data_IF_391922923516
#
_entry.id   IF_391922923516
#
_cell.length_a   1.000
_cell.length_b   1.000
_cell.length_c   1.000
_cell.angle_alpha   90.00
_cell.angle_beta   90.00
_cell.angle_gamma   90.00
#
_symmetry.space_group_name_H-M   'P 1'
#
loop_
_entity.id
_entity.type
_entity.pdbx_description
1 polymer ?
#
# COMPACT_ATOMS: atom_id res chain seq x y z
N UNK A 1 21.58 -28.70 -12.65
CA UNK A 1 21.68 -27.59 -11.41
C UNK A 1 21.32 -26.73 -12.33
N UNK A 2 19.80 -26.30 -12.43
CA UNK A 2 18.80 -25.66 -12.77
C UNK A 2 19.61 -24.54 -12.16
N UNK A 3 19.68 -23.41 -13.33
CA UNK A 3 19.50 -21.38 -12.63
C UNK A 3 18.54 -21.58 -11.73
N UNK A 4 18.23 -21.11 -10.68
CA UNK A 4 17.28 -19.95 -10.50
C UNK A 4 17.62 -18.58 -11.04
N UNK A 5 17.29 -18.71 -12.08
CA UNK A 5 16.55 -17.10 -12.39
C UNK A 5 15.92 -16.68 -12.19
N UNK A 6 15.88 -16.25 -10.83
CA UNK A 6 14.70 -15.86 -9.61
C UNK A 6 14.77 -14.40 -9.61
N UNK A 7 13.59 -13.89 -10.34
CA UNK A 7 12.82 -12.70 -9.82
C UNK A 7 13.98 -11.64 -9.05
N UNK A 8 14.32 -10.56 -9.56
CA UNK A 8 15.49 -9.51 -8.79
C UNK A 8 14.87 -9.01 -7.51
N UNK A 9 15.61 -9.75 -6.27
CA UNK A 9 15.27 -10.04 -5.03
C UNK A 9 15.32 -8.42 -4.36
N UNK A 10 14.70 -7.86 -3.72
CA UNK A 10 15.04 -6.64 -3.16
C UNK A 10 15.00 -6.84 -1.85
N UNK A 11 15.76 -5.49 -0.96
CA UNK A 11 15.48 -5.04 0.41
C UNK A 11 14.78 -3.70 0.56
N UNK A 12 14.21 -3.66 1.44
CA UNK A 12 13.26 -2.55 2.14
C UNK A 12 13.42 -2.47 3.22
N UNK A 13 13.82 -2.15 4.45
CA UNK A 13 14.01 -2.08 5.57
C UNK A 13 14.84 -3.04 6.31
N UNK A 14 15.29 -2.97 5.84
CA UNK A 14 16.13 -4.44 6.63
C UNK A 14 15.08 -6.04 6.07
N UNK A 15 14.41 -5.79 5.87
CA UNK A 15 13.36 -7.40 5.24
C UNK A 15 13.91 -7.48 3.90
N UNK A 16 14.02 -8.79 3.17
CA UNK A 16 13.82 -8.82 1.82
C UNK A 16 12.91 -9.45 1.49
N UNK A 17 12.63 -8.97 0.07
CA UNK A 17 11.54 -9.38 -0.81
C UNK A 17 11.70 -10.00 -1.80
N UNK A 18 11.17 -11.16 -2.52
CA UNK A 18 11.54 -11.82 -3.76
C UNK A 18 11.29 -11.01 -4.38
N UNK A 19 10.61 -10.19 -4.82
CA UNK A 19 10.57 -9.39 -5.70
C UNK A 19 9.72 -8.14 -5.44
N UNK A 20 9.92 -6.59 -6.30
CA UNK A 20 9.57 -5.60 -5.91
C UNK A 20 8.03 -5.80 -6.11
N UNK A 21 7.19 -6.66 -6.58
CA UNK A 21 5.61 -6.27 -6.60
C UNK A 21 4.91 -6.69 -5.42
N UNK A 22 3.72 -5.97 -5.04
CA UNK A 22 2.96 -5.94 -3.78
C UNK A 22 1.54 -5.64 -4.23
N UNK A 23 0.74 -6.71 -3.71
CA UNK A 23 -0.62 -6.26 -3.40
C UNK A 23 -1.30 -4.75 -2.84
N UNK A 24 -1.58 -3.90 -3.16
CA UNK A 24 -1.77 -2.68 -2.44
C UNK A 24 -2.52 -3.15 -1.10
N UNK A 25 -3.12 -2.12 -0.38
CA UNK A 25 -3.89 -2.13 0.52
C UNK A 25 -5.39 -2.48 0.29
N UNK A 26 -6.40 -3.13 0.81
CA UNK A 26 -7.54 -3.25 0.16
C UNK A 26 -8.01 -3.61 -0.79
N UNK A 27 -7.03 -4.24 -1.19
CA UNK A 27 -7.32 -5.32 -2.52
C UNK A 27 -7.85 -7.01 -2.35
N UNK A 28 -7.15 -7.13 -2.11
CA UNK A 28 -6.70 -8.68 -1.88
C UNK A 28 -7.68 -9.22 -0.41
N UNK A 29 -8.65 -8.22 0.41
CA UNK A 29 -8.70 -8.41 1.82
C UNK A 29 -7.60 -8.79 2.55
N UNK A 30 -7.78 -10.20 3.20
CA UNK A 30 -6.66 -10.64 4.03
C UNK A 30 -5.95 -11.76 3.24
N UNK A 31 -5.90 -11.68 1.94
CA UNK A 31 -5.46 -12.68 0.91
C UNK A 31 -5.89 -14.29 0.66
N UNK A 32 -6.40 -14.26 1.75
CA UNK A 32 -7.79 -15.48 1.55
C UNK A 32 -8.57 -15.54 0.13
N UNK A 33 -9.40 -14.51 0.37
CA UNK A 33 -10.52 -14.10 -0.42
C UNK A 33 -9.67 -14.48 -1.92
N UNK A 34 -8.63 -14.07 -2.41
CA UNK A 34 -8.19 -14.00 -3.49
C UNK A 34 -7.43 -15.73 -3.76
N UNK A 35 -6.67 -16.47 -2.87
CA UNK A 35 -5.78 -17.31 -3.06
C UNK A 35 -6.16 -18.95 -3.34
N UNK A 36 -7.57 -18.33 -3.98
CA UNK A 36 -7.92 -19.88 -4.73
C UNK A 36 -7.78 -19.42 -6.83
N UNK A 37 -7.10 -17.96 -7.07
CA UNK A 37 -7.64 -17.38 -8.07
C UNK A 37 -6.14 -17.02 -8.43
N UNK A 38 -5.53 -16.23 -7.82
CA UNK A 38 -3.84 -16.03 -8.18
C UNK A 38 -2.71 -16.85 -6.82
N UNK A 39 -1.63 -17.22 -7.27
CA UNK A 39 -0.50 -17.44 -6.82
C UNK A 39 -0.43 -15.94 -5.75
N UNK A 40 -0.31 -15.85 -4.50
CA UNK A 40 0.12 -15.03 -3.68
C UNK A 40 1.80 -15.19 -3.50
N UNK A 41 2.33 -16.40 -3.28
CA UNK A 41 3.96 -16.69 -3.10
C UNK A 41 4.59 -16.08 -4.72
N UNK A 42 3.77 -16.09 -5.49
CA UNK A 42 4.45 -15.14 -6.75
C UNK A 42 4.70 -13.88 -6.64
N UNK A 43 4.19 -12.83 -5.77
CA UNK A 43 4.04 -11.83 -5.18
C UNK A 43 5.36 -11.70 -4.07
N UNK A 44 6.40 -10.35 -4.29
CA UNK A 44 6.67 -9.80 -3.35
C UNK A 44 6.66 -9.73 -1.91
N UNK A 45 5.14 -9.77 -1.80
CA UNK A 45 3.77 -9.60 -0.72
C UNK A 45 2.31 -9.28 -0.92
N UNK A 46 2.01 -8.95 0.34
CA UNK A 46 0.65 -8.31 0.21
C UNK A 46 0.85 -7.24 1.44
N UNK A 47 0.05 -6.14 1.20
CA UNK A 47 -0.53 -5.50 2.13
C UNK A 47 -2.17 -5.49 2.50
N UNK A 48 -1.94 -5.71 3.52
CA UNK A 48 -3.52 -6.23 4.04
C UNK A 48 -4.51 -5.53 3.92
N UNK A 49 -5.71 -5.66 4.31
CA UNK A 49 -7.25 -4.77 4.61
C UNK A 49 -6.77 -4.05 5.57
N UNK A 50 -7.31 -2.97 6.08
CA UNK A 50 -7.16 -2.26 7.06
C UNK A 50 -7.28 -3.04 8.22
N UNK A 51 -6.58 -3.12 9.40
CA UNK A 51 -7.12 -3.12 10.76
C UNK A 51 -7.37 -2.35 12.35
N UNK A 52 -7.91 -2.21 12.20
CA UNK A 52 -8.50 -1.31 13.16
C UNK A 52 -8.64 -2.02 14.90
N UNK A 53 -8.45 -1.33 16.05
CA UNK A 53 -8.60 -1.92 17.29
C UNK A 53 -10.23 -2.41 17.32
N UNK A 54 -11.31 -1.65 16.94
CA UNK A 54 -12.63 -2.37 16.98
C UNK A 54 -13.28 -2.58 16.00
N UNK A 55 -13.83 -3.32 15.44
CA UNK A 55 -14.56 -3.44 13.67
C UNK A 55 -15.38 -2.68 13.48
N UNK A 56 -15.32 -2.37 12.16
CA UNK A 56 -15.69 -1.36 11.17
C UNK A 56 -16.77 -1.75 10.77
N UNK A 57 -17.74 -1.36 10.62
CA UNK A 57 -19.26 -2.06 9.71
C UNK A 57 -18.92 -1.07 8.27
N UNK A 58 -18.12 -0.13 8.40
CA UNK A 58 -18.03 0.58 6.80
C UNK A 58 -18.95 1.88 6.79
N UNK A 59 -18.88 2.26 5.01
CA UNK A 59 -19.94 3.16 4.32
C UNK A 59 -20.78 2.19 3.94
N UNK A 60 -22.14 2.83 3.55
CA UNK A 60 -23.29 2.40 2.94
C UNK A 60 -22.36 2.44 1.77
N UNK A 61 -23.52 1.48 1.42
CA UNK A 61 -23.59 1.06 -0.56
C UNK A 61 -24.21 1.87 -1.32
N UNK A 62 -24.21 2.26 -2.12
CA UNK A 62 -23.10 1.32 -3.30
C UNK A 62 -21.57 2.15 -2.89
N UNK A 63 -21.10 1.34 -2.63
CA UNK A 63 -19.17 1.35 -2.06
C UNK A 63 -18.05 1.63 -3.14
N UNK A 64 -18.64 1.29 -4.48
CA UNK A 64 -17.84 1.40 -5.26
C UNK A 64 -18.65 1.68 -6.69
N UNK A 65 -18.16 2.72 -7.48
CA UNK A 65 -18.38 3.04 -8.84
C UNK A 65 -17.16 3.33 -9.63
N UNK A 66 -17.56 2.80 -11.11
CA UNK A 66 -16.86 2.86 -12.22
C UNK A 66 -17.05 4.14 -13.11
N UNK A 67 -15.95 4.63 -13.03
CA UNK A 67 -15.08 5.76 -13.96
C UNK A 67 -14.92 5.58 -15.31
N UNK A 68 -14.78 6.42 -15.86
CA UNK A 68 -14.17 6.15 -17.43
C UNK A 68 -12.91 6.06 -16.88
N UNK A 69 -12.35 4.75 -17.46
CA UNK A 69 -11.29 4.36 -17.25
C UNK A 69 -10.23 4.36 -15.43
N UNK A 70 -11.03 4.45 -14.83
CA UNK A 70 -10.81 4.81 -13.05
C UNK A 70 -11.91 3.56 -12.66
N UNK A 71 -11.81 3.79 -10.66
CA UNK A 71 -12.93 3.02 -10.42
C UNK A 71 -12.44 4.73 -9.10
N UNK A 72 -13.93 4.79 -8.64
CA UNK A 72 -14.42 5.54 -7.48
C UNK A 72 -14.39 4.31 -6.25
N UNK A 73 -14.03 4.56 -5.01
CA UNK A 73 -14.80 4.03 -3.84
C UNK A 73 -14.33 4.53 -2.57
N UNK A 74 -15.74 4.12 -1.46
CA UNK A 74 -16.27 4.57 -0.54
C UNK A 74 -15.94 3.57 0.43
N UNK A 75 -14.94 2.72 1.17
CA UNK A 75 -15.61 1.59 1.71
C UNK A 75 -15.29 1.55 3.17
N UNK A 76 -14.74 2.78 3.55
CA UNK A 76 -15.15 3.68 5.43
C UNK A 76 -14.38 2.56 6.04
N UNK A 77 -13.51 1.73 5.71
CA UNK A 77 -12.45 0.77 6.45
C UNK A 77 -12.94 0.03 6.97
N UNK A 78 -14.11 -0.63 6.52
CA UNK A 78 -14.69 -1.85 6.91
C UNK A 78 -13.69 -3.22 7.41
N UNK A 79 -13.75 -3.64 8.42
CA UNK A 79 -13.04 -4.66 8.62
C UNK A 79 -13.32 -5.48 10.03
N UNK A 80 -13.02 -6.35 9.84
CA UNK A 80 -13.26 -6.98 12.07
C UNK A 80 -12.72 -7.10 12.90
N UNK A 81 -12.04 -6.04 12.91
CA UNK A 81 -11.03 -5.90 14.09
C UNK A 81 -9.71 -6.47 14.59
N UNK A 82 -8.79 -5.75 15.17
CA UNK A 82 -7.76 -6.46 15.98
C UNK A 82 -7.72 -8.15 16.30
N UNK A 83 -8.61 -8.30 17.10
CA UNK A 83 -9.18 -9.39 17.84
C UNK A 83 -9.72 -10.99 16.57
N UNK A 84 -10.26 -10.18 15.65
CA UNK A 84 -10.53 -11.67 14.27
C UNK A 84 -9.73 -11.31 13.77
N UNK A 85 -8.73 -10.16 13.31
CA UNK A 85 -7.22 -10.61 12.80
C UNK A 85 -6.59 -11.62 12.94
N UNK A 86 -6.10 -11.44 14.47
CA UNK A 86 -5.30 -11.98 15.03
C UNK A 86 -5.96 -13.98 15.25
N UNK A 87 -7.15 -13.79 15.38
CA UNK A 87 -7.47 -15.34 15.28
C UNK A 87 -7.93 -15.86 14.71
N UNK A 88 -8.18 -15.26 13.62
CA UNK A 88 -9.14 -15.68 12.30
C UNK A 88 -8.18 -15.95 10.60
N UNK A 89 -6.96 -14.71 10.86
CA UNK A 89 -6.34 -14.46 9.42
C UNK A 89 -5.12 -14.05 9.57
N UNK A 90 -4.45 -13.89 10.80
CA UNK A 90 -3.05 -13.97 11.06
C UNK A 90 -2.57 -15.27 10.93
N UNK A 91 -3.12 -16.57 11.26
CA UNK A 91 -2.63 -18.25 11.38
C UNK A 91 -2.94 -18.26 10.19
N UNK A 92 -3.61 -17.94 9.07
CA UNK A 92 -3.55 -18.24 7.97
C UNK A 92 -2.70 -17.61 6.96
N UNK A 93 -2.91 -16.22 7.25
CA UNK A 93 -1.27 -15.62 6.18
C UNK A 93 0.05 -16.52 6.63
N UNK A 94 0.43 -16.68 8.19
CA UNK A 94 1.58 -17.15 8.94
C UNK A 94 1.89 -18.67 8.11
N UNK A 95 1.11 -19.29 7.53
CA UNK A 95 0.69 -20.70 6.93
C UNK A 95 0.53 -20.68 5.88
N UNK A 96 0.09 -19.93 4.87
CA UNK A 96 -0.33 -19.22 3.58
C UNK A 96 0.92 -18.99 2.86
N UNK A 97 1.80 -17.90 3.89
CA UNK A 97 2.59 -17.22 3.01
C UNK A 97 3.96 -17.63 3.46
N UNK A 98 5.17 -17.92 2.72
CA UNK A 98 6.08 -18.61 3.15
C UNK A 98 7.12 -17.67 2.47
N UNK A 99 7.04 -17.09 1.21
CA UNK A 99 8.06 -16.30 0.63
C UNK A 99 7.37 -14.74 0.51
N UNK A 100 6.12 -14.73 0.46
CA UNK A 100 5.85 -13.35 0.66
C UNK A 100 5.60 -12.66 1.71
N UNK A 101 6.01 -11.58 1.36
CA UNK A 101 5.71 -10.82 2.87
C UNK A 101 4.34 -10.20 3.25
N UNK A 102 4.20 -10.24 4.34
CA UNK A 102 2.89 -9.86 5.29
C UNK A 102 3.31 -8.41 5.66
N UNK A 103 2.69 -7.02 5.41
CA UNK A 103 2.53 -5.84 5.64
C UNK A 103 1.25 -5.48 6.10
N UNK A 104 0.79 -5.46 7.64
CA UNK A 104 0.12 -4.93 7.73
C UNK A 104 -0.81 -3.36 8.19
N UNK A 105 -1.97 -3.27 7.10
CA UNK A 105 -2.80 -2.22 6.93
C UNK A 105 -2.92 -1.58 8.57
N UNK A 106 -2.47 -0.49 9.44
CA UNK A 106 -3.20 -0.04 10.49
C UNK A 106 -3.84 0.96 10.06
N UNK A 107 -5.23 1.20 11.15
CA UNK A 107 -5.68 2.62 11.12
C UNK A 107 -6.28 2.68 12.54
N UNK A 108 -6.85 4.09 12.51
CA UNK A 108 -7.52 3.82 13.95
C UNK A 108 -8.23 5.45 14.08
N UNK A 109 -8.74 5.41 14.78
CA UNK A 109 -9.75 7.30 14.89
C UNK A 109 -8.83 8.16 15.95
N UNK A 110 -7.96 7.87 16.69
CA UNK A 110 -7.09 8.82 17.49
C UNK A 110 -6.34 8.13 17.06
N UNK A 111 -4.53 8.69 17.37
CA UNK A 111 -3.39 8.33 17.33
C UNK A 111 -2.98 6.95 18.17
N UNK A 112 -3.55 6.87 19.07
CA UNK A 112 -3.51 5.58 20.48
C UNK A 112 -3.73 4.28 19.97
N UNK A 113 -4.71 4.52 19.09
CA UNK A 113 -5.28 3.63 18.51
C UNK A 113 -4.24 2.37 17.60
N UNK A 114 -3.31 3.63 16.66
CA UNK A 114 -2.00 3.20 16.20
C UNK A 114 -1.44 1.72 16.71
N UNK A 115 -0.83 2.52 18.18
CA UNK A 115 0.13 2.33 18.85
C UNK A 115 -0.73 0.59 19.50
N UNK A 116 -1.75 1.07 20.15
CA UNK A 116 -2.53 -0.36 20.19
C UNK A 116 -2.53 -1.71 19.32
N UNK A 117 -2.74 -1.36 17.68
CA UNK A 117 -2.43 -2.34 16.63
C UNK A 117 -1.45 -3.09 16.72
N UNK A 118 -0.07 -1.82 16.74
CA UNK A 118 1.13 -2.45 16.51
C UNK A 118 1.67 -2.95 17.65
N UNK A 119 1.46 -2.07 18.95
CA UNK A 119 1.90 -3.20 19.85
C UNK A 119 1.37 -4.84 19.95
N UNK A 120 0.01 -5.25 19.78
CA UNK A 120 -0.70 -6.20 19.98
C UNK A 120 0.08 -7.27 18.74
N UNK A 121 0.69 -6.96 17.53
CA UNK A 121 1.22 -7.41 16.10
C UNK A 121 2.86 -7.34 16.15
N UNK A 122 3.03 -6.76 17.40
CA UNK A 122 4.85 -6.05 17.14
C UNK A 122 5.56 -7.89 17.11
N UNK A 123 5.25 -8.72 17.91
CA UNK A 123 5.99 -9.87 18.51
C UNK A 123 5.54 -11.05 17.55
N UNK A 124 4.43 -10.67 16.17
CA UNK A 124 3.86 -11.66 15.06
C UNK A 124 4.91 -11.96 14.39
N UNK A 125 5.87 -13.15 13.88
CA UNK A 125 6.50 -13.60 13.42
C UNK A 125 6.14 -13.14 11.63
N UNK A 126 4.67 -13.27 11.27
CA UNK A 126 4.33 -13.50 10.16
C UNK A 126 4.24 -12.00 9.42
N UNK A 127 4.58 -10.98 10.53
CA UNK A 127 4.19 -9.85 10.28
C UNK A 127 5.58 -9.38 9.97
N UNK A 128 5.65 -8.50 8.55
CA UNK A 128 6.96 -7.89 8.22
C UNK A 128 7.55 -6.72 8.57
N UNK A 129 6.37 -5.54 8.20
CA UNK A 129 6.39 -4.17 8.36
C UNK A 129 4.90 -3.90 8.77
N UNK A 130 4.87 -2.80 9.21
CA UNK A 130 3.21 -2.23 9.55
C UNK A 130 3.05 -0.63 8.25
N UNK A 131 1.88 -0.84 7.83
CA UNK A 131 1.65 0.41 6.61
C UNK A 131 0.45 1.25 7.64
N UNK A 132 1.06 2.68 8.39
CA UNK A 132 0.21 3.80 8.79
C UNK A 132 -0.28 4.12 7.81
N UNK A 133 -2.09 4.06 7.89
CA UNK A 133 -2.68 4.41 6.79
C UNK A 133 -3.02 5.55 7.68
N UNK A 134 -2.80 6.82 7.16
CA UNK A 134 -2.65 7.96 7.34
C UNK A 134 -3.88 9.01 7.10
N UNK A 135 -4.34 8.71 5.91
CA UNK A 135 -5.83 9.41 4.83
C UNK A 135 -6.87 9.05 5.66
N UNK A 136 -6.75 8.44 7.19
CA UNK A 136 -8.08 7.99 7.82
C UNK A 136 -8.29 9.54 8.51
N UNK A 137 -9.69 9.56 8.63
CA UNK A 137 -10.48 10.89 8.83
C UNK A 137 -9.97 10.68 10.77
N UNK A 138 -9.43 12.06 11.74
CA UNK A 138 -9.79 11.98 12.57
C UNK A 138 -10.46 12.67 13.18
N UNK A 139 -11.50 11.84 14.17
CA UNK A 139 -12.47 12.15 15.24
C UNK A 139 -12.11 13.15 15.45
N UNK A 140 -10.73 13.29 16.87
CA UNK A 140 -10.81 14.15 17.70
C UNK A 140 -10.50 15.78 16.86
N UNK A 141 -10.13 15.79 15.56
CA UNK A 141 -9.83 16.68 14.83
C UNK A 141 -10.79 17.25 13.78
N UNK A 142 -12.16 17.03 14.23
CA UNK A 142 -13.21 17.52 12.95
C UNK A 142 -13.09 16.73 11.76
N UNK A 143 -12.52 15.34 11.82
CA UNK A 143 -12.48 14.37 10.65
C UNK A 143 -11.39 14.97 9.36
N UNK A 144 -9.98 15.42 9.83
CA UNK A 144 -9.37 16.17 8.75
C UNK A 144 -8.29 14.51 8.76
N UNK A 145 -8.09 14.56 7.81
CA UNK A 145 -6.18 13.60 7.61
C UNK A 145 -5.31 13.45 8.79
N UNK A 146 -5.22 12.58 9.69
CA UNK A 146 -4.28 12.07 10.33
C UNK A 146 -2.99 13.10 9.29
N UNK A 147 -2.55 12.78 8.54
CA UNK A 147 -1.53 12.79 7.42
C UNK A 147 -1.19 14.59 7.38
N UNK A 148 -2.42 15.21 7.41
CA UNK A 148 -2.75 16.64 7.49
C UNK A 148 -2.15 18.07 8.38
N UNK A 149 -1.94 17.44 9.31
CA UNK A 149 -1.03 17.70 9.94
C UNK A 149 0.23 17.47 10.71
N UNK A 150 1.70 18.26 10.12
CA UNK A 150 2.69 17.19 10.59
C UNK A 150 2.95 17.19 12.15
N UNK A 151 1.81 17.74 13.17
CA UNK A 151 2.40 17.49 14.73
C UNK A 151 1.87 16.43 15.26
N UNK A 152 0.29 16.22 14.78
CA UNK A 152 -0.12 15.05 14.95
C UNK A 152 -0.22 13.51 13.97
N UNK A 153 0.43 13.73 12.62
CA UNK A 153 0.72 13.09 12.26
C UNK A 153 2.60 12.20 13.06
N UNK A 154 3.32 12.76 13.51
CA UNK A 154 4.82 12.98 14.32
C UNK A 154 4.32 12.36 15.83
N UNK A 155 3.40 12.62 16.37
CA UNK A 155 2.81 12.06 17.67
C UNK A 155 2.23 10.51 17.22
N UNK A 156 1.57 10.20 16.10
CA UNK A 156 0.86 9.20 15.90
C UNK A 156 2.28 8.29 15.47
N UNK A 157 2.97 8.49 14.73
CA UNK A 157 4.47 7.90 14.22
C UNK A 157 5.16 7.68 15.55
N UNK A 158 5.34 8.67 16.49
CA UNK A 158 6.40 8.39 17.77
C UNK A 158 5.16 7.07 18.46
N UNK A 159 3.94 7.24 18.46
CA UNK A 159 3.62 6.27 19.57
C UNK A 159 3.64 4.63 18.78
N UNK A 160 3.24 4.66 17.49
CA UNK A 160 3.38 3.50 17.01
C UNK A 160 4.86 2.71 17.31
N UNK A 161 5.86 3.71 16.97
CA UNK A 161 7.20 3.54 16.81
C UNK A 161 8.18 3.15 17.94
N UNK A 162 7.27 3.73 19.67
CA UNK A 162 7.24 2.89 20.70
C UNK A 162 7.10 1.89 21.05
N UNK A 163 6.17 0.89 20.02
CA UNK A 163 5.43 -0.16 20.31
C UNK A 163 6.24 -1.35 19.52
N UNK A 164 7.37 -1.07 18.57
CA UNK A 164 7.77 -1.81 17.50
C UNK A 164 9.32 -1.90 17.15
N UNK A 165 9.77 -2.54 16.56
CA UNK A 165 11.02 -2.25 15.85
C UNK A 165 11.44 -3.18 14.59
N UNK A 166 10.40 -3.09 14.12
CA UNK A 166 9.58 -3.76 12.99
C UNK A 166 9.67 -2.42 11.51
N UNK A 167 9.85 -2.49 10.57
CA UNK A 167 9.30 -1.49 9.75
C UNK A 167 7.97 -0.70 9.88
N UNK A 168 8.08 1.14 9.85
CA UNK A 168 6.71 1.67 9.73
C UNK A 168 7.06 2.10 8.74
N UNK A 169 5.69 1.96 7.75
CA UNK A 169 5.59 2.79 6.68
C UNK A 169 4.17 3.38 6.77
N UNK A 170 4.96 4.86 6.40
CA UNK A 170 3.37 6.08 6.30
C UNK A 170 2.90 5.92 5.21
N UNK A 171 1.41 5.57 5.16
CA UNK A 171 1.06 6.19 3.48
C UNK A 171 -0.22 7.12 3.57
N UNK A 172 1.04 7.98 2.26
CA UNK A 172 0.47 9.34 1.92
C UNK A 172 -0.11 9.67 1.18
N UNK A 173 -1.36 10.32 1.68
CA UNK A 173 -2.74 11.09 0.91
C UNK A 173 -1.99 12.27 -0.42
N UNK A 174 -2.41 11.57 -1.97
CA UNK A 174 -1.97 12.65 -3.62
C UNK A 174 -2.56 13.94 -2.81
N UNK A 175 -3.57 14.06 -1.96
CA UNK A 175 -3.85 16.01 -1.71
C UNK A 175 -3.45 16.29 -0.75
N UNK A 176 -2.65 15.95 -0.45
CA UNK A 176 -1.24 16.95 0.79
C UNK A 176 -0.65 17.97 -0.02
N UNK A 177 -0.53 19.20 0.44
CA UNK A 177 -0.34 20.25 -0.17
C UNK A 177 1.21 20.36 -0.58
N UNK A 178 2.04 19.89 0.52
CA UNK A 178 3.12 19.08 0.49
C UNK A 178 4.00 17.73 0.76
N UNK A 179 3.64 17.02 0.30
CA UNK A 179 4.01 15.24 0.66
C UNK A 179 5.70 15.01 1.17
N UNK A 180 6.45 16.15 0.59
CA UNK A 180 7.95 15.84 0.93
C UNK A 180 8.00 16.23 2.25
N UNK A 181 7.44 17.20 2.67
CA UNK A 181 7.74 18.03 3.74
C UNK A 181 6.79 17.13 5.08
N UNK A 182 5.27 16.23 4.70
CA UNK A 182 5.05 15.79 5.31
C UNK A 182 5.92 14.53 5.89
N UNK A 183 6.60 13.64 4.71
CA UNK A 183 7.22 12.52 5.06
C UNK A 183 8.84 12.89 5.68
N UNK A 184 9.28 14.17 5.95
CA UNK A 184 10.48 14.47 6.81
C UNK A 184 9.79 14.83 7.66
N UNK A 185 8.40 15.33 8.34
CA UNK A 185 8.16 15.40 9.99
C UNK A 185 7.86 14.05 10.00
N UNK A 186 7.50 13.08 9.09
CA UNK A 186 7.19 11.80 9.95
C UNK A 186 8.77 10.64 9.97
N UNK A 187 9.39 11.00 8.96
CA UNK A 187 10.71 10.51 9.64
C UNK A 187 11.47 10.72 10.56
N UNK A 188 11.53 12.25 11.16
CA UNK A 188 11.85 12.80 12.40
C UNK A 188 11.09 11.98 13.27
N UNK A 189 9.96 11.52 13.15
CA UNK A 189 9.43 11.48 14.20
C UNK A 189 9.11 9.43 14.46
N UNK A 190 10.20 9.40 13.26
CA UNK A 190 10.34 7.39 13.41
C UNK A 190 9.94 6.70 12.57
N UNK A 191 9.50 6.88 11.32
CA UNK A 191 9.18 6.40 9.90
C UNK A 191 10.02 5.99 9.34
N UNK A 192 10.10 4.55 9.07
CA UNK A 192 11.42 3.49 8.30
C UNK A 192 10.86 4.17 6.62
N UNK A 193 9.81 4.46 6.35
CA UNK A 193 9.82 4.51 4.98
C UNK A 193 8.05 4.86 4.41
N UNK A 194 7.45 4.58 2.99
CA UNK A 194 6.40 5.33 2.82
C UNK A 194 5.98 4.72 1.86
N UNK A 195 4.41 4.44 1.84
CA UNK A 195 3.60 4.49 0.69
C UNK A 195 2.93 5.62 0.10
N UNK A 196 3.55 5.42 -1.64
CA UNK A 196 2.91 7.05 -2.01
C UNK A 196 2.14 6.37 -3.32
N UNK A 197 0.96 6.41 -3.87
CA UNK A 197 -0.31 7.12 -3.03
C UNK A 197 -1.35 6.62 -2.56
N UNK A 198 -2.31 6.99 -2.20
CA UNK A 198 -3.29 6.48 -1.49
C UNK A 198 -4.23 6.87 -2.80
N UNK A 199 -5.63 6.50 -2.54
CA UNK A 199 -6.67 7.04 -3.58
C UNK A 199 -7.02 8.98 -3.47
N UNK A 200 -6.92 9.53 -4.38
CA UNK A 200 -7.54 11.00 -4.52
C UNK A 200 -9.05 10.80 -4.10
N UNK A 201 -9.37 12.16 -3.19
CA UNK A 201 -9.89 12.61 -2.89
C UNK A 201 -11.56 12.89 -4.19
N UNK A 202 -12.62 12.43 -4.53
CA UNK A 202 -13.68 12.26 -5.56
C UNK A 202 -14.83 12.26 -5.15
N UNK A 203 -15.82 12.75 -5.68
CA UNK A 203 -17.11 12.51 -6.05
C UNK A 203 -17.66 12.53 -7.43
N UNK A 204 -18.64 11.34 -7.47
CA UNK A 204 -19.40 11.36 -8.88
C UNK A 204 -20.68 11.04 -8.88
N UNK A 205 -21.39 11.89 -9.54
CA UNK A 205 -23.08 12.36 -9.45
C UNK A 205 -23.45 11.12 -10.73
N UNK A 206 -24.88 10.74 -10.73
CA UNK A 206 -25.57 10.47 -11.75
C UNK A 206 -26.44 11.68 -12.32
N UNK A 207 -27.28 11.29 -13.60
CA UNK A 207 -27.61 12.53 -14.52
C UNK A 207 -28.74 13.18 -13.76
N UNK A 208 -28.95 13.05 -12.82
CA UNK A 208 -30.39 13.41 -11.38
C UNK A 208 -29.64 13.93 -10.59
N UNK A 209 -28.43 14.04 -10.58
CA UNK A 209 -27.20 14.83 -9.19
C UNK A 209 -27.53 14.46 -8.20
N UNK A 210 -27.58 12.85 -7.98
CA UNK A 210 -27.66 12.25 -7.16
C UNK A 210 -26.03 11.64 -7.08
N UNK A 211 -25.64 11.36 -5.37
CA UNK A 211 -24.16 10.47 -5.56
C UNK A 211 -24.06 9.10 -5.84
N UNK A 212 -23.27 8.99 -6.56
CA UNK A 212 -23.46 7.25 -7.15
C UNK A 212 -22.62 6.52 -5.99
N UNK A 213 -22.08 7.05 -4.68
CA UNK A 213 -21.53 6.20 -3.55
C UNK A 213 -22.29 6.64 -3.08
N UNK A 214 -22.85 5.77 -1.85
CA UNK A 214 -24.04 6.05 -0.28
C UNK A 214 -23.45 6.65 0.52
N UNK A 215 -21.85 7.08 0.78
CA UNK A 215 -21.53 8.20 1.52
C UNK A 215 -21.29 9.48 1.29
N UNK A 216 -21.61 9.81 -0.47
CA UNK A 216 -21.53 10.71 -1.08
C UNK A 216 -20.53 11.01 -1.98
N UNK A 217 -19.14 10.95 -1.19
CA UNK A 217 -17.80 10.98 -1.99
C UNK A 217 -16.81 9.89 -1.77
N UNK A 218 -16.33 9.56 -2.56
CA UNK A 218 -14.66 8.76 -2.21
C UNK A 218 -13.16 9.03 -2.44
N UNK A 219 -12.37 8.09 -2.75
CA UNK A 219 -11.43 7.74 -3.36
C UNK A 219 -11.46 7.63 -5.43
N UNK A 220 -10.63 8.45 -5.68
CA UNK A 220 -10.39 7.76 -7.07
C UNK A 220 -9.15 7.22 -6.58
N UNK A 221 -8.85 5.85 -7.86
CA UNK A 221 -8.16 5.25 -8.50
C UNK A 221 -7.68 4.41 -10.09
N UNK A 222 -6.67 3.64 -10.19
CA UNK A 222 -6.86 3.45 -11.33
C UNK A 222 -5.71 4.30 -12.27
N UNK A 223 -5.82 4.03 -13.51
CA UNK A 223 -4.79 4.90 -14.78
C UNK A 223 -4.39 6.22 -14.27
N UNK A 224 -5.33 7.18 -14.19
CA UNK A 224 -5.32 8.55 -13.75
C UNK A 224 -4.35 8.88 -13.02
N UNK A 225 -4.29 8.00 -12.00
CA UNK A 225 -3.32 8.27 -10.62
C UNK A 225 -1.76 7.83 -10.60
N UNK A 226 -1.25 7.44 -11.63
CA UNK A 226 -0.15 7.19 -12.17
C UNK A 226 0.45 7.81 -12.06
N UNK A 227 0.51 8.95 -13.27
CA UNK A 227 1.14 10.39 -13.75
C UNK A 227 1.31 11.14 -11.84
N UNK A 228 0.22 10.88 -11.18
CA UNK A 228 0.34 11.43 -9.75
C UNK A 228 1.36 10.68 -8.68
N UNK A 229 1.30 9.49 -8.95
CA UNK A 229 2.30 8.48 -7.69
C UNK A 229 3.66 8.50 -8.31
N UNK A 230 3.85 8.77 -9.53
CA UNK A 230 5.58 8.95 -9.70
C UNK A 230 5.65 10.42 -9.23
N UNK A 231 4.83 11.01 -9.16
CA UNK A 231 5.52 12.50 -8.95
C UNK A 231 5.72 12.86 -7.23
N UNK A 232 4.73 12.05 -6.44
CA UNK A 232 4.48 12.03 -5.00
C UNK A 232 6.15 11.50 -4.36
N UNK A 233 6.12 9.74 -5.66
CA UNK A 233 7.33 8.92 -5.43
C UNK A 233 8.24 9.46 -5.35
N UNK A 234 8.82 10.19 -6.59
CA UNK A 234 9.94 10.91 -6.55
C UNK A 234 10.44 12.16 -5.85
N UNK A 235 9.49 12.77 -5.11
CA UNK A 235 9.18 13.70 -4.51
C UNK A 235 10.10 13.33 -2.82
N UNK A 236 9.06 12.20 -2.31
CA UNK A 236 9.02 11.59 -1.00
C UNK A 236 10.59 10.83 -0.92
N UNK A 237 11.20 10.18 -2.00
CA UNK A 237 12.40 9.61 -2.32
C UNK A 237 13.41 10.78 -2.12
N UNK A 238 12.91 11.30 -3.19
CA UNK A 238 14.76 12.62 -3.24
C UNK A 238 14.65 13.36 -2.08
N UNK A 239 13.54 13.89 -1.05
CA UNK A 239 13.33 14.51 0.11
C UNK A 239 13.95 13.25 1.42
N UNK A 240 13.87 12.69 1.52
CA UNK A 240 13.99 11.83 2.65
C UNK A 240 15.13 10.41 3.12
N UNK A 241 15.59 10.66 1.32
CA UNK A 241 16.26 9.48 1.23
C UNK A 241 15.96 7.75 1.39
N UNK A 242 14.39 7.56 2.46
CA UNK A 242 14.24 6.47 2.57
C UNK A 242 13.28 6.11 1.49
N UNK A 243 13.40 4.55 1.95
CA UNK A 243 12.69 3.27 0.66
C UNK A 243 11.28 3.83 0.31
N UNK A 244 10.56 3.73 -0.84
CA UNK A 244 9.01 4.23 -0.91
C UNK A 244 8.71 2.67 -1.54
N UNK A 245 7.23 2.64 -1.18
CA UNK A 245 6.47 1.84 -2.06
C UNK A 245 5.61 2.48 -3.09
N UNK A 246 5.52 2.61 -3.93
CA UNK A 246 5.30 3.42 -5.16
C UNK A 246 3.89 3.04 -5.92
N UNK A 247 2.60 3.18 -5.02
CA UNK A 247 1.70 2.88 -6.43
C UNK A 247 0.47 4.28 -6.54
N UNK A 248 -0.82 3.15 -7.35
CA UNK A 248 -1.49 4.34 -7.92
C UNK A 248 -1.28 4.11 -9.76
N UNK A 249 -2.24 3.91 -10.31
CA UNK A 249 -2.41 3.47 -11.50
C UNK A 249 -1.38 2.55 -11.99
N UNK A 250 -1.06 1.64 -11.21
CA UNK A 250 0.10 0.61 -12.03
C UNK A 250 -1.54 -0.58 -12.78
N UNK A 251 -1.02 -0.95 -14.21
CA UNK A 251 -1.39 -1.87 -14.69
C UNK A 251 -0.49 -2.68 -15.72
N UNK A 252 0.65 -2.20 -15.57
CA UNK A 252 1.71 -3.41 -16.76
C UNK A 252 3.32 -2.87 -15.96
N UNK A 253 3.85 -3.86 -16.57
CA UNK A 253 5.54 -4.32 -15.82
C UNK A 253 6.35 -2.99 -16.07
N UNK A 254 5.51 -2.45 -17.39
CA UNK A 254 6.29 -0.67 -17.85
C UNK A 254 6.09 0.13 -16.59
N UNK A 255 4.65 0.08 -16.08
CA UNK A 255 4.26 1.01 -15.21
C UNK A 255 4.96 0.79 -13.73
N UNK A 256 4.95 -0.30 -13.48
CA UNK A 256 6.07 -0.92 -12.53
C UNK A 256 7.45 -0.24 -12.39
N UNK A 257 8.36 -0.07 -13.79
CA UNK A 257 9.39 0.05 -14.42
C UNK A 257 9.12 1.74 -14.13
N UNK A 258 8.28 2.35 -14.53
CA UNK A 258 8.31 3.82 -14.19
C UNK A 258 8.43 4.22 -12.52
N UNK A 259 7.91 3.41 -11.68
CA UNK A 259 7.80 3.87 -10.74
C UNK A 259 9.47 3.39 -9.64
N UNK A 260 9.84 2.59 -10.21
CA UNK A 260 11.13 1.83 -9.63
C UNK A 260 12.41 3.19 -10.07
N UNK A 261 12.13 3.78 -11.12
CA UNK A 261 12.83 4.80 -12.06
C UNK A 261 12.79 6.13 -11.23
N UNK A 262 11.54 6.14 -11.33
CA UNK A 262 11.09 7.55 -9.86
C UNK A 262 11.36 7.14 -8.69
N UNK A 263 11.98 6.26 -8.47
CA UNK A 263 12.77 6.18 -6.55
C UNK A 263 11.82 5.44 -6.12
N UNK A 264 11.03 4.38 -6.54
CA UNK A 264 10.09 2.97 -5.47
C UNK A 264 11.44 2.29 -4.83
N UNK A 265 11.28 1.48 -4.19
CA UNK A 265 11.90 0.35 -4.01
C UNK A 265 10.86 -0.93 -4.43
N UNK A 266 9.53 -0.65 -3.41
CA UNK A 266 8.61 -1.71 -4.23
C UNK A 266 7.28 -0.74 -4.68
N UNK A 267 6.50 -1.42 -5.47
CA UNK A 267 5.49 -0.99 -6.17
C UNK A 267 4.36 -1.62 -5.91
N UNK A 268 2.99 -1.28 -5.59
CA UNK A 268 2.10 -1.40 -5.08
C UNK A 268 0.76 -1.30 -6.27
N UNK A 269 0.25 -3.08 -6.49
CA UNK A 269 -0.60 -3.21 -7.77
C UNK A 269 -1.94 -3.06 -6.77
N UNK A 270 -3.10 -1.72 -6.92
CA UNK A 270 -4.18 -1.68 -6.89
C UNK A 270 -5.38 -2.21 -7.64
N UNK A 271 -6.09 -0.98 -8.23
CA UNK A 271 -7.51 -1.01 -8.58
C UNK A 271 -6.92 -2.28 -10.40
N UNK A 272 -5.91 -2.44 -10.69
CA UNK A 272 -5.80 -3.78 -11.41
C UNK A 272 -5.98 -5.01 -11.30
N UNK A 273 -5.58 -5.01 -9.53
CA UNK A 273 -5.95 -6.61 -8.77
C UNK A 273 -8.05 -6.83 -8.85
N UNK A 274 -8.04 -5.34 -9.01
CA UNK A 274 -9.81 -5.53 -8.21
C UNK A 274 -10.30 -5.82 -9.88
N UNK A 275 -10.24 -5.23 -11.60
CA UNK A 275 -10.55 -5.48 -12.40
C UNK A 275 -10.08 -7.17 -13.06
N UNK A 276 -8.82 -7.57 -12.28
CA UNK A 276 -8.13 -9.15 -12.93
C UNK A 276 -7.34 -9.27 -12.08
N UNK A 277 -8.04 -10.09 -11.14
CA UNK A 277 -7.07 -10.79 -9.84
C UNK A 277 -5.62 -11.38 -10.42
N UNK A 278 -5.28 -11.70 -10.97
CA UNK A 278 -4.28 -12.07 -11.59
C UNK A 278 -3.07 -11.12 -12.63
N UNK A 279 -3.86 -9.72 -12.40
CA UNK A 279 -2.73 -8.86 -13.02
C UNK A 279 -1.54 -8.64 -11.84
N UNK A 280 -1.40 -8.11 -10.79
CA UNK A 280 -0.49 -8.45 -10.00
C UNK A 280 0.72 -9.64 -10.33
N UNK A 281 0.78 -11.19 -10.63
CA UNK A 281 1.43 -12.05 -11.42
C UNK A 281 1.76 -11.68 -12.63
N UNK A 282 1.14 -11.60 -14.09
CA UNK A 282 1.48 -10.79 -15.07
C UNK A 282 2.43 -9.73 -14.99
N UNK A 283 1.71 -8.18 -14.31
CA UNK A 283 2.70 -6.97 -13.78
C UNK A 283 4.20 -7.46 -13.25
N UNK A 284 4.52 -8.80 -12.73
CA UNK A 284 6.08 -9.31 -11.64
C UNK A 284 6.14 -9.72 -13.12
N UNK A 285 6.25 -10.51 -13.70
CA UNK A 285 6.31 -11.40 -15.00
C UNK A 285 7.48 -10.54 -16.25
N UNK A 286 6.32 -9.61 -16.41
CA UNK A 286 6.20 -8.48 -17.64
C UNK A 286 7.55 -7.56 -16.93
N UNK A 287 7.75 -7.24 -15.43
CA UNK A 287 8.66 -6.64 -15.25
C UNK A 287 10.00 -7.11 -14.90
N UNK A 288 10.22 -8.53 -14.57
CA UNK A 288 11.19 -9.21 -14.80
C UNK A 288 11.62 -9.08 -16.21
N UNK A 289 10.82 -9.40 -17.18
CA UNK A 289 11.80 -9.44 -18.81
C UNK A 289 11.77 -8.13 -19.16
N UNK A 290 11.27 -7.16 -18.37
CA UNK A 290 11.92 -5.84 -18.96
C UNK A 290 13.07 -5.24 -18.35
N UNK A 291 13.66 -5.96 -17.44
CA UNK A 291 14.56 -5.24 -16.20
C UNK A 291 15.83 -6.72 -16.59
N UNK A 292 15.08 -7.70 -17.31
CA UNK A 292 16.49 -8.32 -17.92
C UNK A 292 16.99 -7.98 -19.38
N UNK A 293 16.23 -7.56 -19.73
CA UNK A 293 16.34 -6.87 -21.22
C UNK A 293 17.34 -5.57 -21.06
N UNK A 294 16.92 -4.53 -20.05
CA UNK A 294 17.17 -3.94 -20.16
C UNK A 294 19.04 -3.98 -19.37
N UNK A 295 19.44 -5.03 -18.83
CA UNK A 295 20.39 -5.36 -18.18
C UNK A 295 21.42 -5.73 -19.70
N UNK A 296 20.71 -6.83 -20.38
CA UNK A 296 21.58 -7.54 -21.78
C UNK A 296 22.12 -6.07 -22.27
N UNK A 297 20.55 -5.01 -22.91
CA UNK A 297 21.52 -3.81 -23.38
C UNK A 297 22.54 -2.51 -22.37
N UNK A 298 22.67 -2.73 -21.90
CA UNK A 298 23.79 -2.47 -21.00
C UNK A 298 25.19 -3.31 -20.88
N UNK A 299 25.22 -4.28 -20.80
CA UNK A 299 26.35 -5.53 -21.10
C UNK A 299 27.16 -5.47 -22.30
N UNK A 300 26.56 -4.79 -23.46
CA UNK A 300 26.94 -4.72 -25.13
C UNK A 300 27.10 -5.89 -25.60
N UNK A 301 27.14 -6.47 -26.71
CA UNK A 301 27.85 -7.75 -27.34
C UNK A 301 29.08 -7.74 -26.90
N UNK A 302 29.26 -9.05 -26.36
CA UNK A 302 30.68 -9.64 -25.85
C UNK A 302 31.54 -9.64 -27.01
N UNK A 303 32.63 -9.30 -27.10
CA UNK A 303 33.50 -9.20 -27.82
C UNK A 303 34.67 -10.39 -28.12
N UNK A 304 34.00 -11.00 -28.82
CA UNK A 304 34.67 -12.41 -29.16
C UNK A 304 36.36 -12.15 -29.81
#
# INVERSE_FOLDING_TARGET
>A
MSGEGGARSVEFCGVRFQNPILLAAGTAGFGREVAGVIDLEALGGIVTKAVSVEPRTGNPSPRVAEVRGAMLNSVGLANPGLEAFRHEYLPWLATALRKARVLVNVVGNAAGDFARVVAALAGEPAVAAFELNVSCPNVAHGGMEFGADDRVLADLVRGARAETTKPLVVKLSPALPDPARTAAAACDAGADAFTAVNTLPAELYDERGRARLGAGHGGLSGPPLLPVGLRVTRLVASRTGKPVIGTGGVRTGADALQYLRAGATLVGVGTAALADPRAPERIARELDDLLASSAAVAAGPRAD
#
